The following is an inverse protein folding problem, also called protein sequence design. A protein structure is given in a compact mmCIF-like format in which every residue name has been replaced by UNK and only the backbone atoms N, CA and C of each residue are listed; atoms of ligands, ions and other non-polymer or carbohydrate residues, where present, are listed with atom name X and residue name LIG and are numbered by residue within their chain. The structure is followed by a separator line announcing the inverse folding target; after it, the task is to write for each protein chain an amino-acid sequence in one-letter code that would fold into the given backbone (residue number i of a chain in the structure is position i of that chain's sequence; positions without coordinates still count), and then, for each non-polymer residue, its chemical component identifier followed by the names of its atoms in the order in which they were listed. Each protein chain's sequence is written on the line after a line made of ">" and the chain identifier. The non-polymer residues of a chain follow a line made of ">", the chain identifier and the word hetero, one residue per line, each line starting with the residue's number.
data_IF_246043571946
#
_entry.id   IF_246043571946
#
_cell.length_a   1.000
_cell.length_b   1.000
_cell.length_c   1.000
_cell.angle_alpha   90.00
_cell.angle_beta   90.00
_cell.angle_gamma   90.00
#
_symmetry.space_group_name_H-M   'P 1'
#
loop_
_entity.id
_entity.type
_entity.pdbx_description
1 polymer ?
#
# COMPACT_ATOMS: atom_id res chain seq x y z
N UNK A 1 -3.54 3.94 -0.25
CA UNK A 1 -4.44 4.09 1.13
C UNK A 1 -5.95 3.09 0.23
N UNK A 2 -5.76 2.21 -0.63
CA UNK A 2 -6.69 1.43 -1.05
C UNK A 2 -7.23 0.35 0.47
N UNK A 3 -8.41 0.39 1.20
CA UNK A 3 -9.13 -0.39 1.94
C UNK A 3 -9.01 -1.93 1.46
N UNK A 4 -8.05 -2.58 0.80
CA UNK A 4 -8.08 -4.02 0.40
C UNK A 4 -7.32 -4.71 0.68
N UNK A 5 -7.61 -5.67 1.65
CA UNK A 5 -6.56 -6.80 2.06
C UNK A 5 -5.27 -7.31 1.32
N UNK A 6 -4.11 -7.19 1.20
CA UNK A 6 -3.34 -8.12 0.64
C UNK A 6 -2.75 -7.33 -1.04
N UNK A 7 -3.11 -5.72 -0.63
CA UNK A 7 -2.98 -5.23 -2.03
C UNK A 7 -0.93 -5.08 -1.90
N UNK A 8 -0.74 -5.30 -2.84
CA UNK A 8 1.29 -4.89 -3.37
C UNK A 8 0.88 -3.61 -4.56
N UNK A 9 2.01 -2.58 -4.39
CA UNK A 9 1.65 -1.87 -5.33
C UNK A 9 3.35 -1.76 -6.11
N UNK A 10 3.46 -1.93 -7.06
CA UNK A 10 4.47 -1.86 -7.93
C UNK A 10 4.95 -0.75 -9.36
N UNK A 11 6.31 -0.10 -9.04
CA UNK A 11 5.97 0.95 -9.75
C UNK A 11 7.38 0.79 -11.00
N UNK A 12 6.63 0.78 -11.99
CA UNK A 12 7.56 0.20 -12.99
C UNK A 12 8.16 1.38 -13.94
N UNK A 13 9.51 1.39 -13.78
CA UNK A 13 10.59 2.36 -14.25
C UNK A 13 10.52 1.66 -15.75
N UNK A 14 10.33 2.56 -17.02
CA UNK A 14 10.83 2.21 -18.33
C UNK A 14 12.12 3.21 -18.67
N UNK A 15 12.45 4.12 -17.60
CA UNK A 15 13.62 4.91 -18.38
C UNK A 15 14.78 4.03 -18.33
N UNK A 16 15.90 4.35 -19.11
CA UNK A 16 17.41 3.97 -19.82
C UNK A 16 18.10 4.15 -18.02
N UNK A 17 18.78 2.76 -17.73
CA UNK A 17 19.09 3.14 -16.51
C UNK A 17 20.65 4.04 -16.30
N UNK A 18 21.37 4.26 -17.54
CA UNK A 18 21.92 5.48 -17.83
C UNK A 18 21.70 6.42 -18.64
N UNK A 19 20.86 7.58 -18.19
CA UNK A 19 20.48 8.86 -18.95
C UNK A 19 21.75 9.49 -19.05
N UNK A 20 21.56 9.90 -20.03
CA UNK A 20 22.59 10.37 -20.59
C UNK A 20 22.60 12.61 -20.57
N UNK A 21 21.58 12.85 -19.95
CA UNK A 21 21.51 14.07 -19.51
C UNK A 21 21.24 14.05 -18.20
N UNK A 22 21.42 15.58 -17.51
CA UNK A 22 21.00 15.37 -16.16
C UNK A 22 19.53 15.78 -15.85
N UNK A 23 18.98 16.60 -15.96
CA UNK A 23 17.57 16.48 -16.09
C UNK A 23 16.90 14.99 -15.76
N UNK A 24 17.21 13.89 -17.08
CA UNK A 24 16.85 12.33 -17.19
C UNK A 24 17.47 11.94 -16.19
N UNK A 25 18.64 12.52 -15.62
CA UNK A 25 19.67 11.45 -14.43
C UNK A 25 18.18 12.01 -13.25
N UNK A 26 18.14 12.67 -13.17
CA UNK A 26 17.03 13.69 -11.71
C UNK A 26 15.81 13.33 -11.52
N UNK A 27 14.93 13.22 -12.76
CA UNK A 27 13.55 12.09 -12.80
C UNK A 27 13.94 11.13 -12.60
N UNK A 28 14.54 9.79 -13.42
CA UNK A 28 14.85 8.69 -12.31
C UNK A 28 15.72 8.82 -11.41
N UNK A 29 16.22 9.26 -10.61
CA UNK A 29 16.68 9.18 -9.52
C UNK A 29 15.43 9.48 -8.67
N UNK A 30 14.17 10.81 -8.77
CA UNK A 30 13.53 10.74 -8.17
C UNK A 30 12.08 9.85 -8.34
N UNK A 31 12.15 9.20 -9.57
CA UNK A 31 11.20 7.83 -9.71
C UNK A 31 11.79 6.64 -8.51
N UNK A 32 12.85 6.46 -8.58
CA UNK A 32 13.22 5.40 -7.32
C UNK A 32 13.58 5.46 -6.23
N UNK A 33 13.65 6.99 -5.80
CA UNK A 33 13.13 7.66 -4.30
C UNK A 33 11.70 7.55 -4.37
N UNK A 34 10.44 7.36 -4.58
CA UNK A 34 9.01 7.18 -4.62
C UNK A 34 8.91 6.29 -3.70
N UNK A 35 8.98 5.08 -3.96
CA UNK A 35 8.11 4.09 -3.25
C UNK A 35 8.69 3.94 -1.69
N UNK A 36 10.16 4.02 -1.81
CA UNK A 36 10.98 4.06 -0.57
C UNK A 36 10.21 5.15 0.29
N UNK A 37 9.72 6.69 -0.23
CA UNK A 37 9.64 7.96 0.71
C UNK A 37 8.41 7.79 0.96
N UNK A 38 7.74 6.68 -0.21
CA UNK A 38 6.05 6.74 0.84
C UNK A 38 6.30 5.67 1.59
N UNK A 39 7.04 4.73 1.65
CA UNK A 39 6.69 3.72 2.65
C UNK A 39 7.19 4.12 4.35
N UNK A 40 8.47 4.82 3.96
CA UNK A 40 9.11 5.87 4.65
C UNK A 40 8.16 6.94 5.87
N UNK A 41 6.97 7.65 4.96
CA UNK A 41 6.16 8.39 5.38
C UNK A 41 5.03 7.38 6.20
N UNK A 42 4.80 6.35 6.05
CA UNK A 42 3.72 5.37 6.73
C UNK A 42 4.18 4.65 7.33
N UNK A 43 5.63 4.80 7.63
CA UNK A 43 6.30 3.78 9.08
C UNK A 43 5.96 3.92 10.41
N UNK A 44 5.90 5.41 10.96
CA UNK A 44 5.85 5.40 12.07
C UNK A 44 4.11 5.39 12.62
N UNK A 45 3.04 5.71 11.50
CA UNK A 45 1.51 5.23 12.17
C UNK A 45 1.28 3.91 11.98
N UNK A 46 1.83 3.21 11.02
CA UNK A 46 1.74 1.63 10.70
C UNK A 46 2.45 1.25 11.93
N UNK A 47 3.70 1.43 12.30
CA UNK A 47 4.38 0.92 13.83
C UNK A 47 3.58 1.28 14.76
N UNK A 48 2.80 2.44 14.81
CA UNK A 48 2.15 2.35 16.42
C UNK A 48 0.69 1.87 16.28
N UNK A 49 -0.06 1.73 15.17
CA UNK A 49 -0.98 1.13 15.09
C UNK A 49 -1.19 -0.46 15.07
N UNK A 50 0.05 -1.04 14.71
CA UNK A 50 0.49 -2.56 14.60
C UNK A 50 0.73 -2.90 16.43
N UNK A 51 1.58 -1.89 16.73
CA UNK A 51 1.85 -2.26 18.09
C UNK A 51 0.49 -2.17 19.06
N UNK A 52 -0.53 -1.45 18.92
CA UNK A 52 -1.56 -0.99 19.30
C UNK A 52 -2.72 -1.93 19.39
N UNK A 53 -2.74 -2.86 18.12
CA UNK A 53 -3.41 -4.05 17.61
C UNK A 53 -2.85 -5.16 18.65
N UNK A 54 -1.28 -4.97 18.82
CA UNK A 54 -1.08 -6.50 19.43
C UNK A 54 -1.18 -6.28 20.88
N UNK A 55 -0.89 -5.17 21.63
CA UNK A 55 -0.92 -5.20 22.88
C UNK A 55 -2.59 -5.17 23.60
N UNK A 56 -3.46 -4.61 22.09
CA UNK A 56 -5.13 -5.05 22.50
C UNK A 56 -5.83 -6.78 21.79
N UNK A 57 -5.13 -7.00 21.39
CA UNK A 57 -4.98 -8.38 21.03
C UNK A 57 -4.98 -9.36 22.30
N UNK A 58 -3.27 -8.99 23.12
CA UNK A 58 -3.18 -9.78 24.09
C UNK A 58 -4.34 -9.40 25.60
N UNK A 59 -4.22 -8.06 25.35
CA UNK A 59 -5.66 -7.38 26.35
C UNK A 59 -7.07 -8.28 26.25
N UNK A 60 -7.35 -8.86 25.53
CA UNK A 60 -8.54 -9.07 25.02
C UNK A 60 -8.59 -10.71 24.74
N UNK A 61 -7.56 -11.36 25.06
CA UNK A 61 -7.34 -13.00 25.00
C UNK A 61 -8.59 -13.40 26.13
N UNK A 62 -9.36 -14.53 25.90
CA UNK A 62 -10.78 -15.16 26.42
C UNK A 62 -11.53 -13.47 26.74
N UNK A 63 -11.71 -12.85 26.63
CA UNK A 63 -12.48 -11.60 26.85
C UNK A 63 -13.67 -11.19 25.73
N UNK A 64 -15.03 -11.60 26.12
CA UNK A 64 -16.59 -11.22 25.62
C UNK A 64 -16.29 -9.85 24.82
N UNK A 65 -16.18 -9.02 25.94
CA UNK A 65 -15.90 -7.75 25.79
C UNK A 65 -14.85 -6.65 26.42
N UNK A 66 -14.95 -5.87 25.29
CA UNK A 66 -13.83 -4.88 25.21
C UNK A 66 -14.19 -4.16 26.85
N UNK A 67 -12.90 -3.70 27.80
CA UNK A 67 -13.36 -3.38 28.50
C UNK A 67 -13.46 -1.73 28.40
N UNK A 68 -13.94 -0.83 29.07
CA UNK A 68 -13.50 0.93 28.68
C UNK A 68 -12.55 1.80 28.20
N UNK A 69 -11.42 0.81 29.35
CA UNK A 69 -10.35 1.83 28.84
C UNK A 69 -9.50 1.08 27.24
N UNK A 70 -10.01 0.21 27.05
CA UNK A 70 -9.78 -0.34 25.61
C UNK A 70 -10.24 -0.08 24.85
N UNK A 71 -11.22 0.36 24.61
CA UNK A 71 -12.51 1.62 23.82
C UNK A 71 -12.09 2.64 23.84
N UNK A 72 -11.26 3.26 24.59
CA UNK A 72 -10.62 4.83 24.83
C UNK A 72 -9.94 5.00 23.86
N UNK A 73 -8.71 3.83 24.22
CA UNK A 73 -7.27 4.05 23.38
C UNK A 73 -7.78 3.67 22.01
N UNK A 74 -8.90 2.88 21.67
CA UNK A 74 -9.20 2.74 20.28
C UNK A 74 -9.58 4.12 19.84
N UNK A 75 -10.43 4.61 20.37
CA UNK A 75 -11.05 5.93 19.94
C UNK A 75 -9.78 7.17 20.33
N UNK A 76 -8.75 7.23 21.15
CA UNK A 76 -7.62 7.87 20.53
C UNK A 76 -6.49 7.59 19.60
N UNK A 77 -6.57 6.50 19.26
CA UNK A 77 -6.03 5.83 17.62
C UNK A 77 -6.31 6.12 16.60
N UNK A 78 -7.58 5.77 16.55
CA UNK A 78 -8.17 6.65 15.44
C UNK A 78 -8.25 8.24 15.45
N UNK A 79 -8.72 8.81 16.22
CA UNK A 79 -8.20 10.14 16.59
C UNK A 79 -6.59 10.82 16.23
N UNK A 80 -5.98 10.03 16.37
CA UNK A 80 -4.33 10.15 15.74
C UNK A 80 -3.98 9.78 14.36
N UNK A 81 -5.27 8.50 14.10
CA UNK A 81 -4.97 8.28 12.34
C UNK A 81 -5.80 9.77 11.22
N UNK A 82 -6.95 10.62 12.35
CA UNK A 82 -7.58 11.63 11.56
C UNK A 82 -6.48 12.41 11.26
N UNK A 83 -6.08 12.80 12.24
CA UNK A 83 -4.81 14.20 12.46
C UNK A 83 -3.60 14.00 11.99
N UNK A 84 -3.40 12.64 11.43
CA UNK A 84 -2.30 12.49 10.33
C UNK A 84 -2.74 12.70 9.26
N UNK A 85 -3.97 12.60 8.73
CA UNK A 85 -4.25 12.55 7.79
C UNK A 85 -4.52 14.12 7.30
N UNK A 86 -5.31 14.53 8.08
CA UNK A 86 -5.32 16.13 7.90
C UNK A 86 -4.12 16.89 7.99
N UNK A 87 -3.16 16.56 8.89
CA UNK A 87 -1.65 17.39 8.43
C UNK A 87 -1.24 16.97 7.28
N UNK A 88 -1.34 15.57 7.08
CA UNK A 88 -0.76 15.21 5.59
C UNK A 88 -1.58 16.41 4.45
N UNK A 89 -2.67 16.32 4.36
CA UNK A 89 -3.52 17.07 3.49
C UNK A 89 -3.19 18.33 3.59
N UNK A 90 -3.28 19.19 4.53
CA UNK A 90 -2.67 20.67 4.36
C UNK A 90 -1.65 20.97 4.34
N UNK A 91 -0.51 20.13 4.60
CA UNK A 91 1.49 20.09 4.27
C UNK A 91 1.48 19.75 2.68
N UNK A 92 0.44 19.31 1.94
CA UNK A 92 0.67 19.01 0.62
C UNK A 92 0.89 19.77 -0.16
N UNK A 93 1.38 19.85 -1.27
CA UNK A 93 1.77 21.09 -2.26
C UNK A 93 0.70 20.84 -3.40
N UNK A 94 0.00 21.83 -3.34
CA UNK A 94 -0.96 21.99 -4.24
C UNK A 94 -1.09 22.53 -5.06
N UNK A 95 -0.08 21.89 -6.46
CA UNK A 95 0.17 22.22 -7.98
C UNK A 95 -1.02 21.92 -9.18
N UNK A 96 -1.77 21.36 -9.09
CA UNK A 96 -2.90 21.44 -9.71
C UNK A 96 -4.71 21.12 -8.68
N UNK A 97 -5.52 20.52 -9.87
CA UNK A 97 -6.31 20.09 -9.64
C UNK A 97 -6.45 18.32 -9.02
N UNK A 98 -5.52 17.73 -9.67
CA UNK A 98 -4.96 16.26 -8.62
C UNK A 98 -4.79 16.27 -8.03
N UNK A 99 -3.79 17.06 -7.32
CA UNK A 99 -3.53 17.34 -5.62
C UNK A 99 -4.64 17.53 -5.20
N UNK A 100 -5.37 18.73 -5.47
CA UNK A 100 -6.38 18.95 -4.99
C UNK A 100 -7.87 18.07 -4.22
N UNK A 101 -7.93 17.76 -5.63
CA UNK A 101 -8.64 15.97 -5.48
C UNK A 101 -8.14 14.77 -4.62
N UNK A 102 -6.85 14.43 -4.56
CA UNK A 102 -6.30 13.63 -3.53
C UNK A 102 -6.18 14.41 -2.14
N UNK A 103 -6.37 15.92 -1.91
CA UNK A 103 -6.16 16.10 -0.37
C UNK A 103 -7.48 15.88 0.00
N UNK A 104 -8.63 16.27 -1.09
CA UNK A 104 -10.29 16.50 -0.42
C UNK A 104 -10.90 14.89 -0.33
N UNK A 105 -10.55 14.28 -1.51
CA UNK A 105 -11.29 12.93 -1.56
C UNK A 105 -10.43 11.63 -1.13
N UNK A 106 -9.16 11.92 -1.06
CA UNK A 106 -8.47 10.58 -0.47
C UNK A 106 -8.05 10.87 0.84
N UNK A 107 -7.30 12.07 1.37
CA UNK A 107 -6.70 12.03 2.60
C UNK A 107 -8.26 12.31 3.79
N UNK A 108 -8.61 13.41 3.21
CA UNK A 108 -9.76 14.24 3.98
C UNK A 108 -11.24 13.65 4.44
N UNK A 109 -11.33 12.79 2.95
CA UNK A 109 -12.24 12.01 2.85
C UNK A 109 -11.87 10.80 3.95
N UNK A 110 -11.10 9.73 3.33
CA UNK A 110 -10.54 8.51 4.71
C UNK A 110 -10.36 9.49 6.13
N UNK A 111 -9.86 10.59 6.21
CA UNK A 111 -10.48 11.28 8.06
C UNK A 111 -11.41 11.40 8.23
N UNK A 112 -12.28 11.97 7.33
CA UNK A 112 -13.61 11.88 7.83
C UNK A 112 -14.74 10.49 8.23
N UNK A 113 -14.26 9.75 7.42
CA UNK A 113 -14.97 8.25 7.42
C UNK A 113 -14.55 7.88 9.24
N UNK A 114 -12.85 8.17 9.31
CA UNK A 114 -12.32 7.28 10.72
C UNK A 114 -12.69 8.18 11.86
N UNK A 115 -12.99 9.52 11.74
CA UNK A 115 -13.84 10.38 12.77
C UNK A 115 -15.17 10.13 13.10
N UNK A 116 -15.93 9.72 11.91
CA UNK A 116 -17.07 9.03 12.28
C UNK A 116 -16.98 7.90 13.20
N UNK A 117 -15.76 6.66 13.04
CA UNK A 117 -15.70 5.65 13.82
C UNK A 117 -14.85 5.93 15.46
N UNK A 118 -14.20 7.27 15.91
CA UNK A 118 -14.26 8.08 16.77
C UNK A 118 -14.95 8.04 17.72
N UNK A 119 -16.07 9.16 16.65
CA UNK A 119 -16.75 9.54 17.53
C UNK A 119 -18.14 8.69 18.17
N UNK A 120 -18.50 7.48 17.65
CA UNK A 120 -18.85 5.96 17.84
C UNK A 120 -18.22 5.87 19.19
N UNK A 121 -17.21 5.21 19.35
CA UNK A 121 -16.45 4.61 20.14
C UNK A 121 -16.55 5.98 21.57
N UNK A 122 -16.45 6.94 21.45
CA UNK A 122 -16.38 7.81 22.40
C UNK A 122 -18.38 8.05 23.16
N UNK A 123 -18.74 7.80 22.09
CA UNK A 123 -20.39 8.02 22.38
C UNK A 123 -21.03 6.78 22.90
N UNK A 124 -20.62 5.52 22.59
CA UNK A 124 -20.39 4.04 23.31
C UNK A 124 -19.86 4.39 24.88
N UNK A 125 -18.45 4.78 25.05
CA UNK A 125 -17.93 4.81 25.97
C UNK A 125 -19.06 6.20 27.12
N UNK A 126 -19.96 7.13 26.58
CA UNK A 126 -20.59 7.74 27.40
C UNK A 126 -21.83 7.46 27.95
N UNK A 127 -22.21 6.60 26.88
CA UNK A 127 -23.40 5.88 26.87
C UNK A 127 -23.48 4.25 27.79
N UNK A 128 -22.52 4.24 28.28
CA UNK A 128 -21.93 2.93 28.81
C UNK A 128 -22.40 1.36 27.96
N UNK A 129 -22.51 1.72 27.07
CA UNK A 129 -22.37 0.58 25.81
C UNK A 129 -21.65 -0.48 26.16
N UNK A 130 -21.75 -1.78 25.48
CA UNK A 130 -21.18 -2.95 25.42
C UNK A 130 -20.35 -2.43 24.06
N UNK A 131 -19.20 -3.00 23.95
CA UNK A 131 -18.42 -2.91 22.77
C UNK A 131 -17.67 -4.66 22.57
N UNK A 132 -17.79 -5.48 21.71
CA UNK A 132 -17.47 -6.25 21.29
C UNK A 132 -16.14 -6.61 21.37
N UNK A 133 -15.30 -7.32 21.97
CA UNK A 133 -13.64 -7.67 21.63
C UNK A 133 -13.51 -7.73 20.52
N UNK A 134 -14.12 -8.69 19.54
CA UNK A 134 -13.52 -8.94 17.88
C UNK A 134 -14.02 -7.47 17.10
N UNK A 135 -15.05 -6.59 17.50
CA UNK A 135 -15.11 -5.71 16.89
C UNK A 135 -14.03 -4.70 17.20
N UNK A 136 -13.73 -4.53 18.06
CA UNK A 136 -12.67 -3.66 18.75
C UNK A 136 -10.98 -3.60 17.55
N UNK A 137 -10.77 -5.35 17.77
CA UNK A 137 -9.28 -6.03 16.70
C UNK A 137 -10.21 -5.62 15.39
N UNK A 138 -11.56 -5.61 15.08
CA UNK A 138 -11.46 -5.59 13.28
C UNK A 138 -10.84 -4.06 13.22
N UNK A 139 -10.75 -3.21 14.09
CA UNK A 139 -11.36 -1.64 13.99
C UNK A 139 -9.50 -1.45 14.07
N UNK A 140 -8.87 -2.10 14.85
CA UNK A 140 -7.18 -1.85 14.88
C UNK A 140 -6.67 -2.51 13.28
N UNK A 141 -7.51 -3.85 13.07
CA UNK A 141 -6.83 -4.26 11.70
C UNK A 141 -7.40 -3.17 10.11
N UNK A 142 -8.33 -2.33 10.33
CA UNK A 142 -8.87 -1.26 9.65
C UNK A 142 -7.59 -0.22 9.54
N UNK A 143 -7.10 0.22 10.96
CA UNK A 143 -5.77 1.14 10.78
C UNK A 143 -4.40 0.89 10.37
N UNK A 144 -4.28 -0.76 10.78
CA UNK A 144 -2.98 -1.44 9.99
C UNK A 144 -3.01 -1.59 8.88
N UNK A 145 -4.38 -1.68 8.15
CA UNK A 145 -4.41 -1.97 6.91
C UNK A 145 -4.60 -0.68 6.28
N UNK A 146 -4.69 0.67 6.53
CA UNK A 146 -4.88 1.77 5.94
C UNK A 146 -3.06 2.21 6.15
N UNK A 147 -2.16 2.04 7.00
CA UNK A 147 -1.11 2.56 7.33
C UNK A 147 0.19 1.83 6.47
N UNK A 148 -0.59 0.34 6.04
CA UNK A 148 0.50 -0.41 5.86
C UNK A 148 0.71 -0.60 4.74
N UNK A 149 1.70 -0.03 3.52
CA UNK A 149 1.67 -0.37 2.31
C UNK A 149 2.79 -1.57 2.06
N UNK A 150 2.82 -2.58 0.87
CA UNK A 150 3.13 -3.30 0.61
C UNK A 150 3.61 -2.84 -0.78
N UNK A 151 4.95 -2.21 -0.96
CA UNK A 151 5.42 -2.12 -2.68
C UNK A 151 6.65 -1.51 -2.89
N UNK A 152 7.27 -1.77 -3.77
CA UNK A 152 8.42 -1.93 -4.41
C UNK A 152 8.48 -1.26 -5.77
N UNK A 153 9.77 -0.92 -6.48
CA UNK A 153 10.12 -0.73 -7.97
C UNK A 153 10.73 -1.44 -8.49
N UNK A 154 10.42 -1.62 -9.66
CA UNK A 154 10.79 -2.23 -10.92
C UNK A 154 11.07 -1.99 -12.33
N UNK A 155 12.74 -2.41 -12.23
CA UNK A 155 13.46 -1.49 -13.73
C UNK A 155 14.04 -2.65 -14.47
N UNK A 156 12.57 -3.26 -15.58
CA UNK A 156 13.50 -3.69 -16.57
C UNK A 156 14.18 -3.73 -17.43
N UNK A 157 14.60 -2.78 -17.74
CA UNK A 157 16.26 -2.46 -18.30
C UNK A 157 17.26 -2.43 -17.77
N UNK A 158 17.13 -2.80 -16.22
CA UNK A 158 18.71 -3.43 -16.00
C UNK A 158 18.94 -4.71 -15.86
N UNK A 159 18.18 -5.29 -16.51
CA UNK A 159 18.34 -6.76 -16.79
C UNK A 159 18.54 -7.11 -18.71
N UNK A 160 19.71 -7.86 -18.85
CA UNK A 160 19.84 -7.98 -20.45
C UNK A 160 18.09 -9.12 -21.07
N UNK A 161 17.85 -9.98 -20.00
CA UNK A 161 17.25 -10.87 -20.19
C UNK A 161 15.89 -10.79 -20.24
N UNK A 162 15.45 -9.28 -20.14
CA UNK A 162 14.18 -8.44 -20.23
C UNK A 162 13.79 -7.64 -21.80
N UNK A 163 13.16 -7.32 -22.31
CA UNK A 163 13.63 -6.18 -23.51
C UNK A 163 13.59 -4.96 -23.10
N UNK A 164 14.31 -4.19 -23.76
CA UNK A 164 14.74 -2.99 -23.98
C UNK A 164 14.12 -1.97 -24.47
N UNK A 165 12.95 -2.55 -25.73
CA UNK A 165 12.48 -1.67 -25.84
C UNK A 165 11.49 -0.54 -25.33
N UNK A 166 11.25 0.73 -24.92
CA UNK A 166 10.60 1.54 -25.29
C UNK A 166 9.39 1.65 -25.05
N UNK A 167 8.64 1.19 -24.56
CA UNK A 167 6.30 1.17 -24.40
C UNK A 167 6.22 0.70 -23.21
N UNK A 168 5.21 0.82 -23.03
CA UNK A 168 4.62 0.77 -21.64
C UNK A 168 4.19 -0.84 -22.13
N UNK A 169 3.73 -1.29 -23.00
CA UNK A 169 2.97 -2.94 -23.19
C UNK A 169 4.05 -3.86 -22.68
N UNK A 170 5.58 -3.55 -23.76
CA UNK A 170 6.76 -4.27 -23.01
C UNK A 170 7.02 -4.21 -21.24
N UNK A 171 6.47 -2.88 -20.81
CA UNK A 171 7.06 -2.90 -19.70
C UNK A 171 6.14 -3.64 -18.29
N UNK A 172 5.04 -3.81 -18.71
CA UNK A 172 3.79 -4.49 -18.12
C UNK A 172 4.24 -6.42 -18.54
N UNK A 173 4.23 -6.33 -19.83
CA UNK A 173 4.66 -7.90 -19.91
C UNK A 173 6.06 -8.36 -19.35
N UNK A 174 6.89 -7.75 -19.36
CA UNK A 174 8.14 -8.25 -18.39
C UNK A 174 7.85 -8.17 -17.36
N UNK A 175 7.02 -7.61 -16.55
CA UNK A 175 7.05 -7.65 -15.02
C UNK A 175 5.66 -8.97 -14.86
N UNK A 176 4.91 -8.43 -16.04
CA UNK A 176 3.95 -9.55 -15.41
C UNK A 176 4.43 -11.36 -15.98
N UNK A 177 5.20 -11.36 -16.84
CA UNK A 177 5.76 -12.94 -17.25
C UNK A 177 7.21 -13.00 -16.15
N UNK A 178 7.57 -12.44 -15.14
CA UNK A 178 8.11 -12.51 -14.00
C UNK A 178 7.04 -12.96 -12.66
N UNK A 179 6.07 -12.87 -12.83
CA UNK A 179 5.15 -12.99 -11.33
C UNK A 179 4.99 -14.74 -11.43
N UNK A 180 4.89 -15.42 -10.36
CA UNK A 180 4.78 -16.49 -9.64
C UNK A 180 6.46 -16.95 -9.51
N UNK A 181 7.49 -16.74 -10.12
CA UNK A 181 9.01 -17.25 -10.08
C UNK A 181 9.54 -16.62 -8.99
N UNK A 182 10.78 -17.56 -8.79
CA UNK A 182 11.47 -17.15 -7.86
C UNK A 182 13.07 -17.15 -8.03
N UNK A 183 13.30 -15.48 -8.63
CA UNK A 183 14.29 -15.71 -9.16
C UNK A 183 15.63 -15.04 -8.45
N UNK A 184 17.34 -15.23 -9.50
CA UNK A 184 18.44 -14.91 -8.89
C UNK A 184 18.84 -13.89 -10.24
N UNK A 185 19.53 -12.78 -9.37
CA UNK A 185 20.67 -11.83 -10.51
C UNK A 185 21.78 -12.99 -10.45
N UNK A 186 21.80 -12.84 -12.07
CA UNK A 186 23.15 -13.42 -12.43
C UNK A 186 24.26 -12.33 -13.70
N UNK A 187 25.21 -12.30 -13.02
CA UNK A 187 26.03 -11.21 -14.24
C UNK A 187 26.36 -12.49 -15.24
N UNK A 188 26.38 -11.80 -16.36
CA UNK A 188 26.75 -12.78 -17.65
C UNK A 188 27.65 -11.71 -18.47
N UNK A 189 28.52 -11.97 -19.43
CA UNK A 189 28.92 -10.77 -20.61
C UNK A 189 28.28 -10.24 -20.91
N UNK A 190 26.73 -10.40 -21.26
CA UNK A 190 25.76 -9.48 -21.97
C UNK A 190 25.45 -8.47 -21.03
N UNK A 191 25.52 -8.51 -19.31
CA UNK A 191 25.25 -7.60 -18.27
C UNK A 191 23.78 -8.54 -17.66
N UNK A 192 23.84 -7.96 -16.39
CA UNK A 192 22.74 -8.70 -15.34
C UNK A 192 21.91 -9.71 -15.68
N UNK A 193 21.20 -10.57 -16.09
CA UNK A 193 20.13 -11.65 -16.28
C UNK A 193 19.54 -11.83 -14.60
N UNK A 194 18.01 -12.25 -15.11
CA UNK A 194 16.98 -12.71 -13.81
C UNK A 194 16.74 -14.18 -14.69
N UNK A 195 16.99 -14.95 -13.66
CA UNK A 195 16.89 -16.56 -14.41
C UNK A 195 16.07 -16.90 -12.66
N UNK A 196 15.19 -18.05 -13.22
CA UNK A 196 14.88 -19.17 -12.38
C UNK A 196 15.61 -19.38 -10.95
N UNK A 197 15.45 -19.39 -9.77
CA UNK A 197 16.54 -20.33 -8.56
C UNK A 197 16.54 -21.48 -9.22
N UNK A 198 17.79 -22.62 -8.68
CA UNK A 198 18.40 -23.62 -8.69
C UNK A 198 18.16 -24.12 -7.17
N UNK A 199 17.64 -25.73 -7.18
CA UNK A 199 17.36 -26.45 -5.97
C UNK A 199 17.57 -26.02 -4.89
N UNK A 200 19.25 -25.65 -4.68
CA UNK A 200 20.11 -25.16 -3.60
C UNK A 200 20.23 -23.75 -3.42
N UNK A 201 19.71 -22.63 -4.13
CA UNK A 201 19.49 -21.33 -4.14
C UNK A 201 18.43 -20.94 -3.40
N UNK A 202 19.39 -19.79 -2.78
CA UNK A 202 18.56 -18.31 -2.17
C UNK A 202 18.21 -17.57 -3.30
N UNK A 203 16.54 -17.02 -3.66
CA UNK A 203 16.28 -16.15 -4.27
C UNK A 203 16.56 -14.63 -4.14
N UNK A 204 17.15 -14.31 -4.69
CA UNK A 204 17.37 -12.36 -4.78
C UNK A 204 15.66 -11.91 -5.36
N UNK A 205 15.11 -12.42 -5.61
CA UNK A 205 13.57 -11.81 -5.58
C UNK A 205 12.58 -12.72 -5.54
N UNK A 206 11.37 -12.51 -4.81
CA UNK A 206 10.58 -14.09 -5.12
C UNK A 206 9.26 -12.34 -5.97
N UNK A 207 8.67 -12.97 -6.51
CA UNK A 207 7.60 -12.52 -7.24
C UNK A 207 6.42 -13.45 -7.04
N UNK A 208 5.37 -12.41 -6.52
CA UNK A 208 4.41 -13.24 -6.06
C UNK A 208 3.11 -13.16 -7.40
N UNK A 209 2.55 -14.17 -7.70
CA UNK A 209 1.07 -14.78 -8.23
C UNK A 209 0.28 -14.15 -7.74
N UNK A 210 0.40 -13.24 -8.42
CA UNK A 210 -0.80 -12.36 -7.67
C UNK A 210 -2.59 -13.05 -8.56
N UNK A 211 -3.63 -13.21 -8.22
CA UNK A 211 -5.14 -13.45 -8.33
C UNK A 211 -5.78 -12.44 -9.15
N UNK A 212 -4.95 -11.33 -9.05
CA UNK A 212 -5.40 -10.00 -9.79
C UNK A 212 -4.79 -8.97 -9.82
N UNK A 213 -4.76 -8.75 -11.20
CA UNK A 213 -3.44 -7.17 -12.06
C UNK A 213 -4.05 -6.25 -11.77
N UNK A 214 -4.12 -5.11 -11.50
CA UNK A 214 -4.62 -3.67 -11.89
C UNK A 214 -3.57 -3.13 -12.24
N UNK A 215 -3.44 -2.80 -13.48
CA UNK A 215 -2.43 -1.80 -14.38
C UNK A 215 -2.69 -0.60 -14.72
N UNK A 216 -1.99 0.56 -14.27
CA UNK A 216 -2.27 2.19 -14.29
C UNK A 216 -1.40 2.87 -14.78
N UNK A 217 -2.00 4.27 -15.30
CA UNK A 217 -0.51 5.26 -15.62
C UNK A 217 0.07 5.74 -14.60
N UNK A 218 0.97 6.44 -14.22
CA UNK A 218 1.62 7.29 -13.23
C UNK A 218 0.57 8.22 -12.39
N UNK A 219 -0.16 8.71 -13.68
CA UNK A 219 -0.89 10.01 -13.13
C UNK A 219 -2.07 9.50 -12.84
N UNK A 220 -2.61 8.52 -12.97
CA UNK A 220 -4.26 7.66 -12.78
C UNK A 220 -4.31 8.05 -11.15
N UNK A 221 -5.76 8.44 -10.75
CA UNK A 221 -6.09 8.40 -9.51
C UNK A 221 -7.40 7.85 -9.59
N UNK A 222 -7.21 7.19 -8.00
CA UNK A 222 -8.06 6.46 -7.68
C UNK A 222 -8.88 6.37 -6.43
N UNK A 223 -9.95 6.49 -6.43
CA UNK A 223 -10.96 6.11 -5.13
C UNK A 223 -10.77 5.36 -4.51
N UNK A 224 -10.47 5.26 -2.72
CA UNK A 224 -10.25 4.11 -1.52
C UNK A 224 -10.79 3.02 -2.00
N UNK A 225 -12.02 2.35 -3.03
CA UNK A 225 -12.31 1.38 -2.91
C UNK A 225 -12.77 1.18 -4.48
N UNK A 226 -12.04 1.70 -4.95
CA UNK A 226 -11.72 1.11 -6.30
C UNK A 226 -11.70 -0.26 -6.57
N UNK A 227 -10.26 -0.40 -6.16
CA UNK A 227 -9.75 -1.97 -6.57
C UNK A 227 -10.80 -3.23 -5.41
N UNK A 228 -11.21 -2.51 -4.58
CA UNK A 228 -12.78 -3.43 -3.73
C UNK A 228 -13.96 -3.73 -5.48
N UNK A 229 -14.49 -2.69 -5.77
CA UNK A 229 -15.25 -2.55 -6.37
C UNK A 229 -15.25 -3.78 -7.39
N UNK A 230 -13.78 -3.25 -8.05
CA UNK A 230 -13.30 -4.55 -9.45
C UNK A 230 -13.49 -5.79 -8.94
N UNK A 231 -12.51 -6.14 -8.42
CA UNK A 231 -12.41 -7.34 -7.90
C UNK A 231 -14.08 -8.20 -7.50
N UNK A 232 -15.33 -6.86 -6.84
CA UNK A 232 -16.42 -7.63 -6.34
C UNK A 232 -16.92 -7.93 -7.58
N UNK A 233 -16.71 -6.93 -9.11
CA UNK A 233 -17.61 -7.42 -10.03
C UNK A 233 -17.05 -8.60 -10.77
N UNK A 234 -15.23 -8.84 -11.06
CA UNK A 234 -15.06 -9.91 -11.14
C UNK A 234 -15.48 -11.66 -10.48
N UNK A 235 -15.55 -11.19 -9.35
CA UNK A 235 -16.41 -12.67 -8.96
C UNK A 235 -17.96 -12.30 -8.62
N UNK A 236 -18.58 -11.79 -9.73
CA UNK A 236 -19.85 -11.75 -9.64
C UNK A 236 -20.30 -13.09 -10.95
N UNK A 237 -21.30 -13.98 -10.51
CA UNK A 237 -21.31 -14.96 -11.39
C UNK A 237 -22.03 -14.88 -13.06
N UNK A 238 -21.41 -15.21 -13.88
CA UNK A 238 -21.33 -14.93 -15.26
C UNK A 238 -20.16 -13.61 -15.75
N UNK A 239 -19.27 -12.96 -14.91
CA UNK A 239 -18.41 -12.76 -15.06
C UNK A 239 -16.66 -13.24 -15.54
N UNK A 240 -16.44 -14.61 -15.10
CA UNK A 240 -15.43 -15.35 -15.87
C UNK A 240 -15.02 -15.36 -16.79
#
# INVERSE_FOLDING_TARGET
>A
MQEFPDLAVVLLIDDPPHPKNDEARAILKASRELMPKVLAELAAPAERFTKARDETAAALVDQMAARRSVVARCAEDYRAAVQWLEHKADTWLIEDHTDDFFCDQVLRGLARDLRLTEQALNESITLQQHVDANRILQLYERLVRIFTAKGWSFERKLYASTSREGNKAMNLNSFIGLMGHSLKRVETSDGVILRDVRKDESPDFVMRDSEYVLTLDADSMLLRDYCLRLVYQMEQPGNE
#
